data_IF_901716802576
#
_entry.id   IF_901716802576
#
_cell.length_a   1.000
_cell.length_b   1.000
_cell.length_c   1.000
_cell.angle_alpha   90.00
_cell.angle_beta   90.00
_cell.angle_gamma   90.00
#
_symmetry.space_group_name_H-M   'P 1'
#
loop_
_entity.id
_entity.type
_entity.pdbx_description
1 polymer ?
#
# COMPACT_ATOMS: atom_id res chain seq x y z
N UNK A 1 1.81 10.98 4.91
CA UNK A 1 0.82 10.51 3.10
C UNK A 1 1.16 11.52 1.90
N UNK A 2 1.65 10.24 1.24
CA UNK A 2 1.69 11.09 -0.19
C UNK A 2 0.78 10.76 -0.56
N UNK A 3 0.07 11.87 -1.70
CA UNK A 3 -1.28 11.53 -2.49
C UNK A 3 -0.98 11.90 -3.98
N UNK A 4 0.19 11.64 -4.54
CA UNK A 4 0.75 11.91 -5.42
C UNK A 4 2.27 10.54 -5.85
N UNK A 5 2.38 10.36 -6.90
CA UNK A 5 3.88 10.06 -7.10
C UNK A 5 4.25 9.67 -8.27
N UNK A 6 5.16 10.28 -8.61
CA UNK A 6 5.64 10.73 -10.40
C UNK A 6 6.02 8.70 -10.68
N UNK A 7 5.88 8.06 -11.79
CA UNK A 7 6.74 6.52 -11.97
C UNK A 7 8.12 6.69 -11.99
N UNK A 8 8.72 5.97 -12.13
CA UNK A 8 10.28 5.64 -12.16
C UNK A 8 11.05 6.39 -13.43
N UNK A 9 9.88 6.41 -14.65
CA UNK A 9 10.68 6.81 -15.65
C UNK A 9 10.08 8.35 -16.14
N UNK A 10 9.20 8.70 -15.05
CA UNK A 10 8.69 10.36 -15.50
C UNK A 10 7.45 10.67 -16.25
N UNK A 11 6.90 9.59 -16.73
CA UNK A 11 5.92 10.17 -17.99
C UNK A 11 4.61 9.87 -17.40
N UNK A 12 4.23 9.60 -16.24
CA UNK A 12 3.30 9.25 -15.85
C UNK A 12 3.24 10.12 -14.33
N UNK A 13 2.05 10.72 -13.86
CA UNK A 13 1.87 10.77 -12.45
C UNK A 13 0.84 10.45 -11.89
N UNK A 14 0.65 9.35 -10.26
CA UNK A 14 -0.20 8.67 -9.70
C UNK A 14 -1.01 10.09 -8.75
N UNK A 15 -2.30 9.96 -8.89
CA UNK A 15 -2.67 10.72 -7.74
C UNK A 15 -3.88 10.34 -7.20
N UNK A 16 -4.24 10.55 -6.11
CA UNK A 16 -5.52 10.42 -5.65
C UNK A 16 -6.74 11.42 -5.46
N UNK A 17 -7.72 11.07 -6.13
CA UNK A 17 -8.54 11.79 -6.48
C UNK A 17 -9.95 11.45 -6.12
N UNK A 18 -11.19 12.37 -5.29
CA UNK A 18 -12.44 11.79 -4.87
C UNK A 18 -13.61 12.92 -6.23
N UNK A 19 -14.06 12.20 -6.92
CA UNK A 19 -14.92 12.93 -7.99
C UNK A 19 -16.05 13.12 -7.61
N UNK A 20 -16.67 12.92 -6.59
CA UNK A 20 -18.27 13.44 -5.96
C UNK A 20 -19.09 12.15 -6.35
N UNK A 21 -18.78 10.86 -7.18
CA UNK A 21 -19.54 10.14 -7.28
C UNK A 21 -19.85 9.29 -7.04
N UNK A 22 -19.64 9.46 -5.41
CA UNK A 22 -20.45 8.30 -4.70
C UNK A 22 -19.45 7.36 -4.33
N UNK A 23 -18.27 7.02 -5.50
CA UNK A 23 -17.20 6.18 -5.13
C UNK A 23 -16.01 6.06 -4.49
N UNK A 24 -15.90 7.87 -3.69
CA UNK A 24 -15.34 7.70 -2.82
C UNK A 24 -13.88 8.00 -3.53
N UNK A 25 -12.58 8.03 -2.69
CA UNK A 25 -11.26 8.36 -3.46
C UNK A 25 -10.89 7.21 -4.36
N UNK A 26 -10.30 7.48 -5.73
CA UNK A 26 -10.01 6.86 -6.44
C UNK A 26 -8.51 7.46 -7.17
N UNK A 27 -7.89 6.26 -7.65
CA UNK A 27 -6.18 6.19 -8.55
C UNK A 27 -6.51 7.00 -10.05
N UNK A 28 -5.64 7.85 -10.25
CA UNK A 28 -5.78 8.30 -11.48
C UNK A 28 -4.27 8.62 -11.77
N UNK A 29 -3.84 8.11 -13.50
CA UNK A 29 -2.83 8.55 -14.19
C UNK A 29 -3.09 9.92 -15.11
N UNK A 30 -1.87 10.59 -14.81
CA UNK A 30 -1.60 11.79 -15.87
C UNK A 30 -0.72 12.30 -16.42
N UNK A 31 0.05 12.35 -18.05
CA UNK A 31 0.90 12.78 -17.88
C UNK A 31 1.67 14.27 -17.59
N UNK A 32 2.53 14.46 -17.14
CA UNK A 32 3.59 16.09 -16.84
C UNK A 32 2.47 17.30 -17.66
N UNK A 33 2.25 17.29 -18.44
CA UNK A 33 1.61 18.02 -19.89
C UNK A 33 0.14 18.15 -19.63
N UNK A 34 -0.35 17.44 -18.48
CA UNK A 34 -1.66 17.20 -18.43
C UNK A 34 -2.82 16.42 -19.56
N UNK A 35 -1.69 15.73 -20.24
CA UNK A 35 -2.48 15.10 -21.44
C UNK A 35 -2.77 13.47 -20.69
N UNK A 36 -3.41 12.67 -21.16
CA UNK A 36 -4.00 11.45 -21.05
C UNK A 36 -4.66 10.60 -19.48
N UNK A 37 -5.13 11.73 -19.25
CA UNK A 37 -5.88 11.64 -17.50
C UNK A 37 -6.57 10.89 -17.71
N UNK A 38 -6.48 9.74 -16.70
CA UNK A 38 -7.61 7.83 -16.91
C UNK A 38 -7.97 7.80 -15.49
N UNK A 39 -8.57 7.57 -15.02
CA UNK A 39 -9.21 6.40 -13.88
C UNK A 39 -8.41 4.93 -14.05
N UNK A 40 -7.66 4.75 -12.91
CA UNK A 40 -7.13 3.80 -12.48
C UNK A 40 -7.60 2.86 -11.94
N UNK A 41 -8.39 3.04 -10.63
CA UNK A 41 -8.70 2.28 -10.08
C UNK A 41 -10.06 3.29 -8.88
N UNK A 42 -10.97 2.03 -8.65
CA UNK A 42 -11.87 2.93 -7.98
C UNK A 42 -11.48 2.81 -6.22
N UNK A 43 -12.15 3.59 -5.26
CA UNK A 43 -11.73 2.57 -4.03
C UNK A 43 -10.58 3.12 -3.33
N UNK A 44 -9.61 3.58 -3.79
CA UNK A 44 -8.00 3.37 -4.33
C UNK A 44 -7.23 4.61 -3.70
N UNK A 45 -6.30 4.56 -2.91
CA UNK A 45 -5.58 5.32 -2.13
C UNK A 45 -4.24 4.92 -1.97
N UNK A 46 -3.68 6.26 -1.59
CA UNK A 46 -1.87 6.16 -1.58
C UNK A 46 -1.47 5.14 -2.49
N UNK A 47 -1.30 5.70 -3.69
CA UNK A 47 -0.64 5.05 -5.03
C UNK A 47 1.43 5.17 -4.53
N UNK A 48 1.54 3.62 -4.92
CA UNK A 48 3.00 3.71 -4.70
C UNK A 48 3.41 2.50 -5.90
N UNK A 49 4.41 3.24 -6.99
CA UNK A 49 4.33 2.44 -7.88
C UNK A 49 5.91 1.95 -7.64
N UNK A 50 5.52 0.41 -8.28
CA UNK A 50 6.96 -0.63 -8.16
C UNK A 50 8.07 -0.29 -8.78
N UNK A 51 9.28 -0.39 -8.14
CA UNK A 51 11.08 0.51 -8.91
C UNK A 51 10.83 0.14 -10.70
N UNK A 52 10.27 -1.09 -11.59
CA UNK A 52 10.25 -1.29 -12.56
C UNK A 52 9.00 -0.44 -13.56
N UNK A 53 8.10 -0.05 -12.98
CA UNK A 53 7.14 1.39 -13.13
C UNK A 53 6.08 0.57 -13.75
N UNK A 54 5.73 -0.78 -13.61
CA UNK A 54 5.03 -1.81 -14.41
C UNK A 54 3.71 -1.79 -13.25
N UNK A 55 3.62 -1.70 -12.42
CA UNK A 55 2.43 -1.96 -11.17
C UNK A 55 2.48 -0.89 -10.32
N UNK A 56 1.14 -0.70 -9.64
CA UNK A 56 0.89 0.27 -8.60
C UNK A 56 0.38 -0.37 -7.62
N UNK A 57 0.94 -0.43 -6.63
CA UNK A 57 0.22 -0.98 -5.08
C UNK A 57 -0.88 0.55 -4.25
N UNK A 58 -1.54 0.01 -3.53
CA UNK A 58 -2.49 1.04 -2.78
C UNK A 58 -3.43 0.43 -1.78
N UNK A 59 -3.72 1.01 -1.18
CA UNK A 59 -4.88 0.59 0.31
C UNK A 59 -6.44 0.80 -0.43
N UNK A 60 -6.95 -0.33 -0.95
CA UNK A 60 -8.41 -0.19 -1.18
C UNK A 60 -9.32 -1.53 -0.12
N UNK A 61 -10.45 -1.14 0.08
CA UNK A 61 -11.08 -1.51 0.59
C UNK A 61 -12.70 -2.36 0.00
N UNK A 62 -12.22 -2.50 -1.38
CA UNK A 62 -13.42 -3.05 -2.29
C UNK A 62 -14.24 -4.35 -1.40
N UNK A 63 -13.45 -5.42 -0.77
CA UNK A 63 -13.55 -6.27 -0.52
C UNK A 63 -14.06 -5.74 0.77
N UNK A 64 -14.38 -4.74 1.71
CA UNK A 64 -14.61 -4.69 3.11
C UNK A 64 -13.97 -3.82 3.85
N UNK A 65 -12.86 -4.35 3.95
CA UNK A 65 -12.09 -4.73 4.87
C UNK A 65 -11.14 -3.57 3.89
N UNK A 66 -10.15 -2.63 4.52
CA UNK A 66 -8.62 -1.97 3.75
C UNK A 66 -7.66 -2.86 3.60
N UNK A 67 -7.37 -3.46 2.68
CA UNK A 67 -5.95 -3.84 2.37
C UNK A 67 -5.02 -3.47 1.49
N UNK A 68 -4.17 -4.34 1.22
CA UNK A 68 -2.96 -4.03 -0.07
C UNK A 68 -3.24 -4.47 -1.62
N UNK A 69 -3.63 -3.74 -2.53
CA UNK A 69 -3.96 -4.05 -3.91
C UNK A 69 -3.15 -3.20 -4.10
N UNK A 70 -2.90 -4.25 -5.79
CA UNK A 70 -2.28 -3.89 -7.17
C UNK A 70 -2.51 -4.07 -8.43
N UNK A 71 -2.37 -3.00 -9.14
CA UNK A 71 -3.02 -3.10 -10.48
C UNK A 71 -1.54 -2.66 -11.44
N UNK A 72 -1.62 -3.66 -12.47
CA UNK A 72 -0.36 -3.26 -13.52
C UNK A 72 -0.74 -1.81 -14.23
N UNK A 73 -0.12 -0.87 -14.82
CA UNK A 73 0.02 0.51 -15.25
C UNK A 73 -0.77 0.67 -16.49
N UNK A 74 -1.17 -0.12 -17.12
CA UNK A 74 -2.13 -0.56 -17.94
C UNK A 74 -3.45 -0.38 -17.66
N UNK A 75 -4.07 -1.09 -16.00
CA UNK A 75 -5.09 -1.06 -15.62
C UNK A 75 -5.50 -2.51 -15.53
N UNK A 76 -4.93 -3.02 -16.15
CA UNK A 76 -4.96 -4.50 -15.80
C UNK A 76 -4.75 -5.55 -15.07
N UNK A 77 -4.97 -6.75 -14.47
CA UNK A 77 -4.74 -7.67 -13.30
C UNK A 77 -4.79 -6.99 -11.67
N UNK A 78 -5.99 -6.02 -11.58
CA UNK A 78 -6.55 -6.13 -10.24
C UNK A 78 -6.40 -7.35 -9.58
N UNK A 79 -5.56 -7.22 -8.41
CA UNK A 79 -5.64 -8.25 -7.60
C UNK A 79 -4.98 -7.68 -5.99
N UNK A 80 -5.98 -8.37 -5.08
CA UNK A 80 -5.35 -7.94 -3.37
C UNK A 80 -4.09 -8.74 -3.31
N UNK A 81 -3.32 -8.20 -2.53
CA UNK A 81 -1.81 -8.28 -2.15
C UNK A 81 -2.14 -9.11 -1.00
N UNK A 82 -2.74 -8.27 0.49
CA UNK A 82 -2.63 -8.87 1.55
C UNK A 82 -3.54 -9.32 1.60
N UNK A 83 -3.64 -10.35 3.04
CA UNK A 83 -4.52 -10.64 3.88
C UNK A 83 -4.63 -10.35 5.94
N UNK A 84 -4.60 -8.74 5.74
CA UNK A 84 -4.46 -8.12 7.08
C UNK A 84 -5.61 -8.37 7.89
N UNK A 85 -6.74 -8.18 7.57
CA UNK A 85 -7.95 -8.28 8.75
C UNK A 85 -7.82 -9.79 9.53
N UNK A 86 -8.11 -10.14 10.55
CA UNK A 86 -8.30 -9.23 11.35
C UNK A 86 -7.15 -9.12 12.00
N UNK A 87 -6.25 -9.12 12.06
CA UNK A 87 -4.82 -9.69 12.35
C UNK A 87 -4.14 -8.03 12.66
N UNK A 88 -3.97 -6.88 11.14
CA UNK A 88 -3.57 -5.91 11.32
C UNK A 88 -4.59 -4.91 11.07
N UNK A 89 -5.20 -3.61 11.49
CA UNK A 89 -5.53 -2.67 10.86
C UNK A 89 -4.55 -1.33 10.46
N UNK A 90 -5.04 -1.45 8.83
CA UNK A 90 -3.63 -0.55 8.13
C UNK A 90 -4.32 0.84 8.78
N UNK A 91 -3.13 1.60 8.85
CA UNK A 91 -3.10 3.22 9.22
C UNK A 91 -2.57 4.52 8.44
N UNK A 92 -1.76 4.06 7.58
CA UNK A 92 -1.26 5.05 6.14
C UNK A 92 0.24 4.76 5.74
N UNK A 93 0.63 5.52 5.09
CA UNK A 93 2.48 5.25 4.54
C UNK A 93 2.72 4.25 3.88
N UNK A 94 1.44 3.63 2.53
CA UNK A 94 2.64 2.40 1.94
C UNK A 94 3.84 3.50 1.30
N UNK A 95 4.53 1.95 1.51
CA UNK A 95 5.84 2.00 0.32
C UNK A 95 6.37 0.98 -0.24
N UNK A 96 7.65 1.12 -0.78
CA UNK A 96 7.91 -0.35 -1.32
C UNK A 96 9.59 0.34 -1.25
N UNK A 97 9.88 -1.30 -1.36
CA UNK A 97 11.61 -1.17 -1.02
C UNK A 97 11.92 -1.02 -2.34
N UNK A 98 13.35 -0.50 -2.27
CA UNK A 98 14.05 -0.27 -3.78
C UNK A 98 14.16 -1.43 -4.75
N UNK A 99 14.51 -2.50 -3.96
CA UNK A 99 14.55 -3.79 -4.97
C UNK A 99 12.96 -4.33 -5.44
N UNK A 100 12.32 -3.38 -4.80
CA UNK A 100 10.74 -3.75 -5.30
C UNK A 100 10.64 -5.41 -4.39
N UNK A 101 11.01 -5.80 -3.71
CA UNK A 101 10.48 -7.04 -3.06
C UNK A 101 9.86 -6.84 -1.71
N UNK A 102 9.36 -5.65 -1.14
CA UNK A 102 8.79 -5.87 0.13
C UNK A 102 8.43 -4.58 -0.17
N UNK A 103 7.06 -4.40 0.74
CA UNK A 103 5.95 -3.48 1.39
C UNK A 103 6.28 -2.41 2.37
N UNK A 104 6.30 -1.38 3.33
CA UNK A 104 6.23 -1.18 4.72
C UNK A 104 4.76 -0.33 4.36
N UNK A 105 4.30 -0.17 5.29
CA UNK A 105 3.24 0.58 6.11
C UNK A 105 2.91 0.56 7.42
N UNK A 106 2.36 1.34 8.00
CA UNK A 106 1.73 1.65 9.60
C UNK A 106 0.74 0.82 9.59
N UNK A 107 0.69 0.23 10.65
CA UNK A 107 -0.65 -0.42 11.52
C UNK A 107 -0.64 -0.62 12.67
N UNK A 108 -1.51 -1.23 13.41
CA UNK A 108 -2.15 -1.47 14.64
C UNK A 108 -2.58 -3.40 14.14
N UNK A 109 -1.68 -3.75 14.92
CA UNK A 109 -1.71 -5.28 15.29
C UNK A 109 -2.36 -5.78 16.60
N UNK A 110 -1.89 -7.04 16.25
CA UNK A 110 -2.80 -7.34 18.09
C UNK A 110 -2.12 -7.32 18.98
N UNK A 111 -0.50 -7.87 19.18
CA UNK A 111 0.39 -7.55 20.77
C UNK A 111 0.25 -6.00 20.46
N UNK A 112 -0.13 -4.77 20.30
CA UNK A 112 -0.09 -3.63 20.87
C UNK A 112 -1.42 -2.50 20.87
N UNK A 113 -2.65 -3.45 20.94
CA UNK A 113 -3.92 -2.50 20.78
C UNK A 113 -3.99 -1.72 21.60
N UNK A 114 -3.27 -1.49 22.67
CA UNK A 114 -2.48 -0.49 23.89
C UNK A 114 -1.80 0.60 23.46
N UNK A 115 -0.48 0.40 22.68
CA UNK A 115 -0.07 1.24 22.45
C UNK A 115 0.34 1.97 21.27
N UNK A 116 -0.16 1.87 20.13
CA UNK A 116 -0.32 2.57 18.96
C UNK A 116 0.11 2.22 17.77
N UNK A 117 0.45 2.62 16.90
CA UNK A 117 0.58 2.55 15.28
C UNK A 117 2.15 2.00 15.30
N UNK A 118 2.53 0.96 14.92
CA UNK A 118 3.44 0.25 14.25
C UNK A 118 4.15 0.14 12.81
N UNK A 119 5.49 -0.35 12.82
CA UNK A 119 5.56 -0.42 11.15
C UNK A 119 5.37 -2.03 10.81
N UNK A 120 4.97 -2.17 9.77
CA UNK A 120 4.87 -3.96 9.21
C UNK A 120 5.32 -3.97 7.63
N UNK A 121 5.72 -5.03 7.60
CA UNK A 121 6.84 -5.35 6.02
C UNK A 121 6.08 -6.70 5.53
N UNK A 122 5.50 -6.70 4.52
CA UNK A 122 5.23 -8.02 3.96
C UNK A 122 5.90 -8.20 2.45
N UNK A 123 6.41 -9.16 1.78
CA UNK A 123 6.86 -9.27 0.86
C UNK A 123 5.24 -8.79 -0.46
N UNK A 124 6.08 -8.33 -1.34
CA UNK A 124 5.32 -7.97 -2.76
C UNK A 124 3.97 -9.33 -3.29
N UNK A 125 4.28 -10.40 -2.67
CA UNK A 125 3.21 -11.35 -3.38
C UNK A 125 2.43 -11.67 -2.26
N UNK A 126 2.37 -11.32 -0.87
CA UNK A 126 1.60 -11.20 0.33
C UNK A 126 2.15 -12.12 1.35
N UNK A 127 3.54 -12.54 1.03
CA UNK A 127 3.86 -13.61 2.19
C UNK A 127 4.46 -12.53 2.86
N UNK A 128 4.88 -13.26 4.57
CA UNK A 128 5.90 -12.70 5.28
C UNK A 128 5.52 -11.19 6.21
N UNK A 129 4.20 -11.40 6.12
CA UNK A 129 3.73 -10.59 7.74
C UNK A 129 4.56 -10.29 8.08
N UNK A 130 5.19 -9.26 9.03
CA UNK A 130 5.81 -8.95 10.17
C UNK A 130 6.10 -8.05 10.57
N UNK A 131 5.78 -7.27 12.09
CA UNK A 131 6.35 -6.25 12.16
C UNK A 131 7.61 -5.58 12.71
N UNK A 132 8.18 -4.80 12.09
CA UNK A 132 9.46 -4.55 12.32
C UNK A 132 9.85 -3.62 13.42
N UNK A 133 8.98 -2.84 13.96
CA UNK A 133 9.54 -2.15 15.48
C UNK A 133 9.25 -2.36 16.51
N UNK A 134 8.43 -3.75 16.87
CA UNK A 134 8.67 -4.69 17.67
C UNK A 134 9.48 -5.42 17.95
N UNK A 135 10.91 -5.50 17.85
CA UNK A 135 12.09 -6.44 18.24
C UNK A 135 12.11 -6.28 19.92
N UNK A 136 11.48 -6.79 20.76
CA UNK A 136 11.85 -7.03 21.83
C UNK A 136 11.17 -8.44 22.50
N UNK A 137 11.46 -9.32 22.60
CA UNK A 137 11.10 -10.24 23.07
C UNK A 137 11.15 -12.21 22.51
N UNK A 138 12.44 -12.18 21.47
CA UNK A 138 13.12 -13.41 21.76
C UNK A 138 14.24 -12.83 22.92
N UNK A 139 14.54 -12.52 23.76
CA UNK A 139 15.33 -13.00 24.65
C UNK A 139 14.58 -14.65 25.36
N UNK A 140 15.08 -15.23 24.96
CA UNK A 140 14.98 -16.48 25.90
C UNK A 140 15.29 -16.29 27.66
N UNK A 141 14.39 -16.93 28.13
CA UNK A 141 14.81 -16.48 29.67
C UNK A 141 16.03 -18.03 29.58
N UNK A 142 17.12 -17.29 29.54
CA UNK A 142 18.21 -18.10 29.58
C UNK A 142 17.76 -18.52 31.50
N UNK A 143 17.81 -19.97 31.36
CA UNK A 143 17.64 -19.95 32.79
C UNK A 143 19.21 -19.23 33.85
N UNK A 144 18.68 -18.93 34.58
CA UNK A 144 19.65 -18.97 36.29
C UNK A 144 18.76 -19.02 37.29
#
# INVERSE_FOLDING_TARGET
MQWQQWSPDGEEIAFTYNAGDGQGTSIYLIRPDGSGLRKLASRAAEPVWSPDGSQIYFFSNLTGQVEIWRIRRDGSGLQQVSSLYPQVNVDHSLRISPDGAQLAFYGVGPEVAEYGTEIYVLNVDGSNLRSITLSRGQEEWLDW
#
